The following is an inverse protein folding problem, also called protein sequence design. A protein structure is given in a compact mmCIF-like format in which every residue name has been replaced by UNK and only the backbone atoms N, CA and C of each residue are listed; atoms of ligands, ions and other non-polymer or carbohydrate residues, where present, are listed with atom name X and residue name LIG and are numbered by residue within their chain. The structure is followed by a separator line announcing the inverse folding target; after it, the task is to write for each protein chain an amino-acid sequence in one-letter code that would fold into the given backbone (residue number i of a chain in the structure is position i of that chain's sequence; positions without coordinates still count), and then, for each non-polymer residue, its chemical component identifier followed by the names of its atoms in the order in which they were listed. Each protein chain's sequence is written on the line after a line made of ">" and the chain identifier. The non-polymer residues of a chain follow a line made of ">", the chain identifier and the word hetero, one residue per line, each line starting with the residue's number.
data_IF_905269772233
#
_entry.id   IF_905269772233
#
_cell.length_a   1.000
_cell.length_b   1.000
_cell.length_c   1.000
_cell.angle_alpha   90.00
_cell.angle_beta   90.00
_cell.angle_gamma   90.00
#
_symmetry.space_group_name_H-M   'P 1'
#
loop_
_entity.id
_entity.type
_entity.pdbx_description
1 polymer ?
#
# COMPACT_ATOMS: atom_id res chain seq x y z
N UNK A 1 29.77 4.14 -15.41
CA UNK A 1 29.83 4.85 -13.72
C UNK A 1 28.49 4.56 -12.81
N UNK A 2 28.75 3.59 -12.16
CA UNK A 2 28.00 3.17 -11.18
C UNK A 2 27.23 4.41 -10.10
N UNK A 3 25.78 4.52 -10.26
CA UNK A 3 25.36 5.10 -9.06
C UNK A 3 25.14 5.21 -7.72
N UNK A 4 25.48 6.23 -7.18
CA UNK A 4 25.76 5.73 -5.46
C UNK A 4 24.03 5.06 -4.73
N UNK A 5 24.36 4.70 -3.42
CA UNK A 5 22.64 3.39 -3.33
C UNK A 5 21.40 4.77 -3.05
N UNK A 6 21.65 5.56 -2.50
CA UNK A 6 20.84 6.58 -2.13
C UNK A 6 20.16 7.15 -3.41
N UNK A 7 21.50 7.59 -4.37
CA UNK A 7 20.82 8.45 -5.58
C UNK A 7 19.66 7.71 -6.37
N UNK A 8 20.32 6.46 -6.30
CA UNK A 8 19.69 5.40 -7.22
C UNK A 8 18.53 4.84 -6.87
N UNK A 9 18.36 5.08 -5.46
CA UNK A 9 16.83 5.11 -4.97
C UNK A 9 16.18 5.65 -5.40
N UNK A 10 16.47 7.72 -5.45
CA UNK A 10 15.80 8.71 -5.87
C UNK A 10 15.47 8.34 -6.98
N UNK A 11 16.30 7.90 -7.94
CA UNK A 11 15.92 8.11 -9.00
C UNK A 11 14.67 6.76 -10.12
N UNK A 12 14.92 5.82 -8.72
CA UNK A 12 14.07 4.26 -8.61
C UNK A 12 12.80 4.97 -8.29
N UNK A 13 12.27 5.93 -7.80
CA UNK A 13 11.26 6.48 -6.67
C UNK A 13 10.65 7.36 -7.79
N UNK A 14 11.31 8.45 -8.51
CA UNK A 14 11.24 8.76 -9.39
C UNK A 14 10.74 8.30 -10.52
N UNK A 15 10.83 7.33 -10.99
CA UNK A 15 10.80 6.49 -11.95
C UNK A 15 9.96 5.42 -11.76
N UNK A 16 8.83 4.55 -10.67
CA UNK A 16 8.60 4.07 -10.29
C UNK A 16 9.20 2.60 -10.20
N UNK A 17 10.09 2.32 -9.63
CA UNK A 17 10.88 1.17 -10.01
C UNK A 17 11.29 0.92 -8.34
N UNK A 18 10.66 -0.15 -8.19
CA UNK A 18 10.19 -0.72 -6.95
C UNK A 18 11.90 -1.35 -6.13
N UNK A 19 12.65 -2.14 -7.29
CA UNK A 19 14.04 -2.63 -7.60
C UNK A 19 14.94 -1.69 -7.34
N UNK A 20 15.10 -0.49 -7.15
CA UNK A 20 16.15 0.47 -7.00
C UNK A 20 16.01 0.65 -5.59
N UNK A 21 14.70 0.83 -4.56
CA UNK A 21 14.58 1.53 -3.68
C UNK A 21 14.27 -0.20 -2.62
N UNK A 22 13.98 -1.06 -2.93
CA UNK A 22 14.11 -2.40 -1.35
C UNK A 22 15.04 -1.73 -1.22
N UNK A 23 16.63 -1.78 -1.64
CA UNK A 23 18.02 -1.68 -0.85
C UNK A 23 17.89 -0.68 0.14
N UNK A 24 17.31 0.20 0.44
CA UNK A 24 17.04 1.50 1.52
C UNK A 24 16.19 1.46 2.32
N UNK A 25 14.94 0.44 2.10
CA UNK A 25 14.14 0.10 2.65
C UNK A 25 14.41 -0.70 4.14
N UNK A 26 13.74 -0.72 5.50
CA UNK A 26 14.07 -1.10 6.58
C UNK A 26 13.11 -1.73 7.07
N UNK A 27 12.29 -1.12 7.69
CA UNK A 27 10.91 -1.48 8.17
C UNK A 27 9.40 -1.37 7.14
N UNK A 28 8.81 -2.34 8.07
CA UNK A 28 7.41 -2.32 6.89
C UNK A 28 6.80 -1.24 7.03
N UNK A 29 7.12 0.08 7.32
CA UNK A 29 6.55 0.84 6.82
C UNK A 29 7.27 1.53 5.76
N UNK A 30 8.30 1.94 5.44
CA UNK A 30 9.23 1.82 4.73
C UNK A 30 8.78 0.93 3.42
N UNK A 31 8.56 -0.44 3.36
CA UNK A 31 8.44 -1.04 2.15
C UNK A 31 7.09 -0.81 1.60
N UNK A 32 6.52 -0.71 3.05
CA UNK A 32 4.69 -0.17 2.26
C UNK A 32 4.68 1.21 1.96
N UNK A 33 5.32 1.95 1.99
CA UNK A 33 5.63 3.80 1.34
C UNK A 33 6.03 3.35 0.02
N UNK A 34 7.10 2.30 -0.20
CA UNK A 34 8.26 1.75 -1.29
C UNK A 34 7.23 1.85 -2.62
N UNK A 35 6.64 0.32 -2.19
CA UNK A 35 5.84 -0.21 -3.27
C UNK A 35 4.29 0.77 -3.42
N UNK A 36 3.26 1.48 -2.60
CA UNK A 36 2.54 2.19 -2.95
C UNK A 36 3.09 3.50 -3.41
N UNK A 37 4.11 4.37 -3.40
CA UNK A 37 4.62 5.17 -3.94
C UNK A 37 4.82 4.97 -5.47
N UNK A 38 5.92 3.52 -6.00
CA UNK A 38 6.31 3.26 -6.99
C UNK A 38 4.85 3.02 -7.78
N UNK A 39 3.69 1.88 -7.45
CA UNK A 39 2.32 1.99 -7.94
C UNK A 39 1.53 3.36 -8.06
N UNK A 40 1.53 4.92 -7.34
CA UNK A 40 0.87 5.45 -7.92
C UNK A 40 2.03 6.36 -8.94
N UNK A 41 3.30 6.12 -9.02
CA UNK A 41 4.11 6.86 -10.01
C UNK A 41 3.51 6.05 -11.52
N UNK A 42 3.68 4.76 -11.60
CA UNK A 42 3.29 3.76 -12.54
C UNK A 42 1.88 3.89 -13.05
N UNK A 43 0.65 4.45 -12.62
CA UNK A 43 -0.35 4.62 -12.59
C UNK A 43 -0.59 6.07 -13.04
N UNK A 44 0.04 7.13 -12.46
CA UNK A 44 -0.25 8.45 -13.33
C UNK A 44 0.67 8.42 -14.39
N UNK A 45 1.66 7.77 -14.33
CA UNK A 45 2.28 7.78 -15.84
C UNK A 45 1.09 6.49 -17.12
N UNK A 46 0.80 6.08 -16.43
CA UNK A 46 -0.30 5.15 -17.76
C UNK A 46 -1.13 6.12 -17.95
N UNK A 47 -2.30 6.31 -16.99
CA UNK A 47 -3.06 7.52 -17.06
C UNK A 47 -2.48 8.99 -17.91
N UNK A 48 -1.97 9.27 -17.77
CA UNK A 48 -0.81 10.44 -18.86
C UNK A 48 -0.41 9.97 -20.62
N UNK A 49 -0.06 8.51 -20.30
CA UNK A 49 0.06 7.74 -21.63
C UNK A 49 -1.04 7.98 -22.47
N UNK A 50 -1.85 7.14 -21.49
CA UNK A 50 -3.25 7.17 -22.27
C UNK A 50 -3.96 8.39 -22.39
N UNK A 51 -4.02 9.25 -21.96
CA UNK A 51 -4.86 10.85 -22.13
C UNK A 51 -3.77 11.44 -23.72
N UNK A 52 -2.82 11.16 -24.01
CA UNK A 52 -2.01 11.64 -24.96
C UNK A 52 -1.55 10.61 -26.36
N UNK A 53 -2.66 9.16 -25.47
CA UNK A 53 -1.83 8.39 -27.16
C UNK A 53 -2.40 9.01 -28.55
N UNK A 54 -2.81 9.81 -28.99
CA UNK A 54 -2.61 10.25 -30.30
C UNK A 54 -1.17 11.27 -30.60
N UNK A 55 -0.95 12.09 -29.60
CA UNK A 55 0.24 13.08 -29.68
C UNK A 55 1.88 12.00 -29.72
N UNK A 56 1.31 11.14 -29.59
CA UNK A 56 2.75 10.24 -28.50
C UNK A 56 3.59 9.49 -30.01
N UNK A 57 4.42 9.53 -30.68
CA UNK A 57 5.21 8.78 -31.32
C UNK A 57 5.57 7.24 -31.29
N UNK A 58 5.39 6.44 -32.44
CA UNK A 58 5.72 5.07 -32.35
C UNK A 58 6.71 4.45 -31.22
N UNK A 59 7.57 5.44 -31.44
CA UNK A 59 8.97 5.06 -30.37
C UNK A 59 8.89 5.38 -28.80
N UNK A 60 8.03 6.75 -28.72
CA UNK A 60 7.63 6.94 -27.16
C UNK A 60 6.11 6.21 -26.50
N UNK A 61 5.50 5.49 -27.36
CA UNK A 61 4.42 3.87 -27.09
C UNK A 61 5.46 2.81 -27.21
N UNK A 62 6.09 2.56 -27.97
CA UNK A 62 6.76 1.38 -27.90
C UNK A 62 8.24 1.42 -26.06
N UNK A 63 8.89 2.52 -26.01
CA UNK A 63 9.61 2.67 -25.13
C UNK A 63 8.69 2.56 -23.66
N UNK A 64 7.42 2.74 -23.41
CA UNK A 64 6.73 3.16 -22.65
C UNK A 64 5.77 1.42 -22.52
N UNK A 65 4.98 0.78 -23.30
CA UNK A 65 4.39 -0.48 -23.40
C UNK A 65 5.86 -1.45 -23.37
N UNK A 66 7.64 -1.46 -23.93
CA UNK A 66 8.21 -2.40 -23.82
C UNK A 66 8.63 -2.23 -22.47
N UNK A 67 8.32 -1.16 -21.60
CA UNK A 67 9.16 -0.97 -20.24
C UNK A 67 8.53 -1.91 -18.95
N UNK A 68 8.49 -2.90 -18.34
CA UNK A 68 7.86 -3.84 -18.01
C UNK A 68 6.94 -3.09 -16.82
N UNK A 69 7.44 -1.89 -16.67
CA UNK A 69 6.17 -1.11 -15.90
C UNK A 69 4.96 -0.89 -16.24
N UNK A 70 4.61 -1.30 -17.43
CA UNK A 70 3.13 -0.76 -17.63
C UNK A 70 2.57 -2.07 -17.47
N UNK A 71 2.93 -3.33 -18.15
CA UNK A 71 2.51 -4.88 -18.07
C UNK A 71 2.05 -5.23 -16.95
N UNK A 72 2.13 -4.55 -15.79
CA UNK A 72 2.05 -4.47 -14.02
C UNK A 72 0.67 -3.53 -13.80
N UNK A 73 0.25 -3.47 -14.71
CA UNK A 73 -1.29 -2.60 -14.65
C UNK A 73 -2.14 -2.84 -13.97
N UNK A 74 -2.27 -4.36 -13.41
CA UNK A 74 -2.83 -5.31 -12.61
C UNK A 74 -2.50 -4.91 -11.07
N UNK A 75 -1.51 -4.40 -10.87
CA UNK A 75 -0.96 -4.21 -9.40
C UNK A 75 -2.06 -3.04 -8.23
N UNK A 76 -3.59 -3.86 -8.11
CA UNK A 76 -4.08 -3.02 -7.34
C UNK A 76 -3.72 -2.97 -5.88
N UNK A 77 -4.06 -1.86 -5.27
CA UNK A 77 -4.00 -1.61 -3.81
C UNK A 77 -3.48 -2.82 -2.99
N UNK A 78 -4.98 -3.90 -3.12
CA UNK A 78 -4.68 -5.07 -2.63
C UNK A 78 -3.46 -5.94 -2.51
N UNK A 79 -3.07 -6.15 -3.66
CA UNK A 79 -1.60 -7.21 -4.59
C UNK A 79 -0.24 -6.35 -3.59
N UNK A 80 -0.19 -5.37 -3.11
CA UNK A 80 0.46 -4.99 -2.80
C UNK A 80 0.87 -5.45 -0.84
N UNK A 81 0.10 -5.72 -0.65
CA UNK A 81 0.20 -6.31 0.56
C UNK A 81 0.41 -7.90 0.28
N UNK A 82 -0.45 -7.93 -0.39
CA UNK A 82 -0.23 -9.67 -0.59
C UNK A 82 1.68 -9.90 -1.16
N UNK A 83 2.57 -9.14 -1.91
CA UNK A 83 3.59 -8.68 -2.28
C UNK A 83 4.96 -8.71 -1.46
N UNK A 84 4.33 -7.75 -0.10
CA UNK A 84 5.31 -7.25 1.12
C UNK A 84 4.80 -9.05 1.71
N UNK A 85 4.07 -9.88 2.12
CA UNK A 85 3.98 -10.72 2.42
C UNK A 85 4.54 -12.19 1.84
N UNK A 86 4.75 -12.02 0.60
CA UNK A 86 5.23 -12.92 -0.21
C UNK A 86 6.71 -12.83 -0.61
N UNK A 87 7.24 -11.52 -1.23
CA UNK A 87 8.47 -11.27 -1.24
C UNK A 87 9.77 -10.59 -0.41
N UNK A 88 8.84 -9.92 0.59
CA UNK A 88 9.83 -9.03 1.53
C UNK A 88 10.30 -10.37 2.60
N UNK A 89 11.74 -9.81 3.07
CA UNK A 89 12.36 -10.71 4.17
C UNK A 89 11.59 -10.84 5.58
N UNK A 90 11.60 -12.11 6.10
CA UNK A 90 10.89 -12.52 7.53
C UNK A 90 10.16 -11.45 8.25
N UNK A 91 11.93 -10.51 8.91
CA UNK A 91 11.44 -9.20 9.63
C UNK A 91 10.06 -8.15 9.37
N UNK A 92 10.42 -8.35 8.21
CA UNK A 92 9.30 -7.35 7.34
C UNK A 92 7.41 -8.14 7.65
N UNK A 93 7.91 -8.84 7.35
CA UNK A 93 6.32 -9.92 7.45
C UNK A 93 5.90 -10.16 8.25
N UNK A 94 6.83 -10.35 9.68
CA UNK A 94 6.20 -10.02 10.80
C UNK A 94 5.46 -9.50 11.41
N UNK A 95 6.34 -7.81 11.06
CA UNK A 95 6.31 -6.86 11.50
C UNK A 95 4.20 -6.39 10.73
N UNK A 96 4.88 -6.80 9.09
CA UNK A 96 3.38 -6.57 8.60
C UNK A 96 2.11 -7.26 9.62
N UNK A 97 2.16 -8.15 10.03
CA UNK A 97 1.46 -9.04 10.64
C UNK A 97 1.04 -8.33 12.45
N UNK A 98 1.30 -7.51 12.44
CA UNK A 98 1.28 -6.88 14.11
C UNK A 98 0.39 -6.06 14.00
N UNK A 99 -0.63 -6.70 15.16
CA UNK A 99 -2.29 -5.89 15.21
C UNK A 99 -2.83 -4.59 14.91
N UNK A 100 -1.96 -3.32 15.33
CA UNK A 100 -2.14 -1.96 14.50
C UNK A 100 -1.14 -2.25 12.72
N UNK A 101 -0.75 -2.85 12.40
CA UNK A 101 0.12 -2.93 10.77
C UNK A 101 -1.16 -3.38 10.44
N UNK A 102 -1.69 -4.66 10.64
CA UNK A 102 -3.39 -5.39 10.46
C UNK A 102 -4.43 -4.17 10.22
N UNK A 103 -4.65 -3.77 11.03
CA UNK A 103 -5.99 -2.31 11.34
C UNK A 103 -5.53 -1.70 10.09
N UNK A 104 -4.42 -1.09 10.06
CA UNK A 104 -3.81 -0.37 9.00
C UNK A 104 -4.24 -0.70 7.49
N UNK A 105 -3.78 -2.06 7.24
CA UNK A 105 -3.96 -2.57 6.10
C UNK A 105 -5.68 -2.32 5.66
N UNK A 106 -6.42 -2.66 6.68
CA UNK A 106 -8.11 -3.19 6.64
C UNK A 106 -8.19 -1.66 6.52
N UNK A 107 -7.78 -0.74 7.05
CA UNK A 107 -8.41 0.32 6.77
C UNK A 107 -7.69 1.13 5.40
N UNK A 108 -7.15 1.05 4.95
CA UNK A 108 -6.45 1.53 3.77
C UNK A 108 -6.80 1.25 2.68
N UNK A 109 -7.24 -0.53 2.72
CA UNK A 109 -8.73 -1.66 1.87
C UNK A 109 -9.89 -1.04 2.13
N UNK A 110 -10.18 -0.23 2.89
CA UNK A 110 -11.46 0.18 3.53
C UNK A 110 -12.27 -1.52 3.68
N UNK A 111 -11.77 -2.44 4.11
CA UNK A 111 -12.51 -3.92 4.56
C UNK A 111 -12.84 -3.64 5.63
N UNK A 112 -13.81 -3.36 5.95
CA UNK A 112 -14.40 -3.44 7.76
C UNK A 112 -14.78 -4.47 7.86
N UNK A 113 -15.25 -5.27 7.27
CA UNK A 113 -15.86 -6.47 8.15
C UNK A 113 -14.63 -7.36 7.95
N UNK A 114 -13.34 -7.68 8.00
CA UNK A 114 -12.36 -7.98 7.96
C UNK A 114 -11.11 -7.33 9.37
N UNK A 115 -11.47 -5.70 8.99
CA UNK A 115 -11.03 -5.36 10.14
C UNK A 115 -11.73 -5.60 11.59
N UNK A 116 -13.26 -5.77 11.63
CA UNK A 116 -13.81 -6.08 13.01
C UNK A 116 -13.79 -7.20 13.54
N UNK A 117 -12.99 -8.07 11.95
CA UNK A 117 -12.99 -9.45 12.79
C UNK A 117 -11.80 -10.16 13.39
N UNK A 118 -10.52 -9.02 12.70
CA UNK A 118 -9.57 -9.23 13.15
C UNK A 118 -8.92 -8.34 14.29
N UNK A 119 -9.63 -7.29 14.92
CA UNK A 119 -9.71 -6.40 16.27
C UNK A 119 -10.67 -7.60 17.07
N UNK A 120 -11.54 -8.12 17.43
CA UNK A 120 -12.25 -9.39 17.51
C UNK A 120 -10.83 -10.93 17.93
N UNK A 121 -10.57 -11.14 16.98
CA UNK A 121 -9.35 -12.36 17.05
C UNK A 121 -8.49 -11.36 18.11
N UNK A 122 -7.33 -10.27 17.81
CA UNK A 122 -6.61 -10.05 18.74
C UNK A 122 -6.92 -9.60 20.28
N UNK A 123 -7.82 -9.32 20.61
CA UNK A 123 -8.44 -9.11 21.83
C UNK A 123 -8.42 -10.43 22.57
N UNK A 124 -9.23 -11.38 21.47
CA UNK A 124 -9.32 -12.92 22.78
C UNK A 124 -7.86 -13.58 22.14
N UNK A 125 -7.15 -13.16 21.82
CA UNK A 125 -5.91 -14.36 21.69
C UNK A 125 -4.82 -13.20 22.91
N UNK A 126 -4.64 -12.11 22.96
CA UNK A 126 -4.04 -11.28 23.81
C UNK A 126 -4.52 -11.64 25.75
N UNK A 127 -3.50 -12.47 26.30
CA UNK A 127 -4.17 -12.93 27.38
C UNK A 127 -3.78 -11.63 28.22
N UNK A 128 -3.39 -10.91 28.17
CA UNK A 128 -2.78 -9.51 28.93
C UNK A 128 -3.78 -8.85 28.00
N UNK A 129 -4.71 -8.10 28.33
CA UNK A 129 -5.29 -7.20 28.21
C UNK A 129 -4.64 -5.87 27.47
N UNK A 130 -3.90 -5.68 26.32
CA UNK A 130 -3.59 -4.67 25.65
C UNK A 130 -4.54 -3.29 25.63
N UNK A 131 -4.43 -2.18 27.08
CA UNK A 131 -5.27 -1.81 27.04
C UNK A 131 -5.66 -0.27 26.37
N UNK A 132 -3.89 -0.24 25.23
CA UNK A 132 -3.80 0.82 24.30
C UNK A 132 -4.81 -0.17 22.80
N UNK A 133 -4.56 -1.22 22.30
CA UNK A 133 -5.16 -2.06 21.44
C UNK A 133 -7.06 -1.94 21.70
N UNK A 134 -7.04 -2.33 22.96
CA UNK A 134 -8.68 -2.00 23.23
C UNK A 134 -9.47 -0.70 23.12
N UNK A 135 -8.59 0.66 23.51
CA UNK A 135 -8.88 1.73 23.68
C UNK A 135 -8.87 2.30 22.22
N UNK A 136 -7.70 1.78 21.53
CA UNK A 136 -7.78 2.29 20.11
C UNK A 136 -8.88 1.80 19.37
N UNK A 137 -9.17 -0.05 19.09
CA UNK A 137 -10.32 -0.41 18.94
C UNK A 137 -11.70 0.14 18.92
N UNK A 138 -11.82 0.30 20.14
CA UNK A 138 -13.25 1.19 20.76
C UNK A 138 -13.61 2.58 20.04
N UNK A 139 -12.63 2.93 20.12
CA UNK A 139 -12.51 4.54 19.70
C UNK A 139 -13.27 4.65 17.85
N UNK A 140 -11.67 3.22 17.39
CA UNK A 140 -12.21 3.20 15.69
C UNK A 140 -13.88 2.49 15.48
N UNK A 141 -13.94 1.39 16.50
CA UNK A 141 -15.42 1.04 16.10
C UNK A 141 -16.40 2.33 16.10
N UNK A 142 -17.01 3.19 17.32
CA UNK A 142 -17.49 4.32 17.38
C UNK A 142 -17.33 5.36 16.26
N UNK A 143 -16.35 5.40 15.83
CA UNK A 143 -15.72 6.54 14.81
C UNK A 143 -16.74 6.23 13.66
N UNK A 144 -16.24 4.99 12.92
CA UNK A 144 -17.07 4.27 11.60
C UNK A 144 -18.32 4.30 12.12
N UNK A 145 -18.60 4.10 13.14
CA UNK A 145 -20.28 3.66 13.25
C UNK A 145 -20.59 5.08 12.99
N UNK A 146 -20.13 6.03 14.06
CA UNK A 146 -20.96 7.56 13.42
C UNK A 146 -21.42 7.86 12.10
N UNK A 147 -19.84 7.53 11.09
CA UNK A 147 -19.38 8.22 10.00
C UNK A 147 -20.66 7.26 9.37
N UNK A 148 -21.10 6.13 9.37
CA UNK A 148 -21.75 5.59 8.49
C UNK A 148 -23.16 5.93 8.63
N UNK A 149 -23.32 6.30 10.18
CA UNK A 149 -24.96 6.94 10.61
C UNK A 149 -25.04 8.27 9.61
N UNK A 150 -23.89 9.27 9.97
CA UNK A 150 -24.06 10.39 8.98
C UNK A 150 -24.46 10.60 7.94
N UNK A 151 -23.54 9.45 6.88
CA UNK A 151 -23.92 9.30 5.77
C UNK A 151 -25.38 9.04 5.11
N UNK A 152 -26.16 8.20 6.13
CA UNK A 152 -27.46 7.35 6.26
C UNK A 152 -28.46 9.08 6.16
N UNK A 153 -28.34 9.85 6.98
CA UNK A 153 -28.53 11.10 7.19
C UNK A 153 -28.52 12.17 6.27
N UNK A 154 -27.66 12.59 5.63
CA UNK A 154 -27.19 13.22 4.42
C UNK A 154 -28.04 12.92 3.34
N UNK A 155 -28.76 11.70 3.16
CA UNK A 155 -29.11 11.08 2.09
C UNK A 155 -31.10 10.85 2.04
N UNK A 156 -31.43 11.66 3.58
CA UNK A 156 -32.86 11.96 3.05
C UNK A 156 -33.04 13.77 3.59
#
# INVERSE_FOLDING_TARGET
>A
MRLKLYERAIYGLLCGRIEALIPVCKTYADYLWAYTSCYIEQEIHYILVCAHQNELTDIEKHRILSDNGIRNHQLKMPSIFDEILAGCPTHIRDEALLPFNLIQKYLILADYERLFHSILSFLHTNNELNGNLLRFSTHICLFLYEQNYSEKFNQN
#
